data_IF_333953270165
#
_entry.id   IF_333953270165
#
_cell.length_a   1.000
_cell.length_b   1.000
_cell.length_c   1.000
_cell.angle_alpha   90.00
_cell.angle_beta   90.00
_cell.angle_gamma   90.00
#
_symmetry.space_group_name_H-M   'P 1'
#
loop_
_entity.id
_entity.type
_entity.pdbx_description
1 polymer ?
#
# COMPACT_ATOMS: atom_id res chain seq x y z
N UNK A 1 1.27 -15.16 -6.68
CA UNK A 1 -0.15 -15.95 -6.23
C UNK A 1 0.07 -17.28 -6.57
N UNK A 2 0.28 -18.09 -7.66
CA UNK A 2 0.06 -19.49 -7.61
C UNK A 2 0.76 -19.72 -6.56
N UNK A 3 2.26 -19.51 -6.33
CA UNK A 3 3.27 -19.95 -5.74
C UNK A 3 2.57 -19.87 -4.03
N UNK A 4 2.29 -18.50 -3.54
CA UNK A 4 1.91 -18.76 -2.31
C UNK A 4 -0.11 -19.73 -2.21
N UNK A 5 -0.56 -19.71 -3.14
CA UNK A 5 -1.52 -20.88 -3.57
C UNK A 5 -0.97 -22.63 -2.85
N UNK A 6 -0.11 -22.45 -3.69
CA UNK A 6 0.42 -24.11 -3.61
C UNK A 6 1.04 -24.15 -2.02
N UNK A 7 1.62 -23.39 -1.41
CA UNK A 7 2.00 -23.46 0.32
C UNK A 7 1.05 -23.51 0.85
N UNK A 8 0.06 -23.23 0.83
CA UNK A 8 -1.58 -23.22 1.80
C UNK A 8 -2.11 -24.89 1.93
N UNK A 9 -2.59 -24.80 3.08
CA UNK A 9 -3.61 -26.23 3.22
C UNK A 9 -4.52 -25.77 2.69
N UNK A 10 -5.58 -26.63 2.06
CA UNK A 10 -7.13 -26.09 1.71
C UNK A 10 -7.52 -25.16 2.51
N UNK A 11 -8.34 -25.06 3.93
CA UNK A 11 -8.70 -24.47 5.13
C UNK A 11 -7.70 -23.35 5.03
N UNK A 12 -6.58 -23.00 4.53
CA UNK A 12 -6.02 -21.79 4.85
C UNK A 12 -5.74 -20.66 3.77
N UNK A 13 -6.53 -21.52 2.50
CA UNK A 13 -6.96 -20.96 0.86
C UNK A 13 -8.26 -19.43 0.95
N UNK A 14 -8.26 -19.32 1.75
CA UNK A 14 -9.03 -18.18 2.33
C UNK A 14 -8.26 -16.75 2.58
N UNK A 15 -6.89 -16.79 3.00
CA UNK A 15 -6.18 -16.04 3.15
C UNK A 15 -5.35 -15.40 1.75
N UNK A 16 -5.52 -16.17 0.58
CA UNK A 16 -5.52 -15.87 -0.27
C UNK A 16 -6.45 -14.72 -1.53
N UNK A 17 -7.45 -15.42 -0.87
CA UNK A 17 -8.68 -14.58 -0.96
C UNK A 17 -8.89 -12.65 -0.74
N UNK A 18 -8.04 -12.98 0.69
CA UNK A 18 -7.77 -11.51 1.53
C UNK A 18 -6.92 -10.89 0.18
N UNK A 19 -5.51 -11.44 0.17
CA UNK A 19 -4.81 -10.88 -0.69
C UNK A 19 -4.82 -10.54 -2.12
N UNK A 20 -5.33 -11.28 -2.77
CA UNK A 20 -6.22 -10.82 -3.80
C UNK A 20 -6.93 -9.22 -3.95
N UNK A 21 -7.84 -9.19 -3.23
CA UNK A 21 -8.32 -8.38 -2.87
C UNK A 21 -7.70 -6.61 -2.61
N UNK A 22 -7.17 -7.13 -1.42
CA UNK A 22 -6.06 -6.05 -1.57
C UNK A 22 -5.34 -5.56 -2.62
N UNK A 23 -4.72 -6.64 -3.11
CA UNK A 23 -3.87 -6.66 -4.38
C UNK A 23 -4.61 -5.67 -6.06
N UNK A 24 -5.95 -5.93 -6.08
CA UNK A 24 -6.89 -5.30 -6.73
C UNK A 24 -7.25 -3.80 -6.01
N UNK A 25 -7.57 -3.38 -4.66
CA UNK A 25 -7.32 -2.07 -4.53
C UNK A 25 -6.42 -1.26 -4.37
N UNK A 26 -5.14 -1.86 -4.59
CA UNK A 26 -3.91 -0.84 -4.80
C UNK A 26 -3.49 -0.49 -5.94
N UNK A 27 -3.73 -1.46 -7.21
CA UNK A 27 -3.68 -1.55 -8.47
C UNK A 27 -4.76 -0.31 -8.67
N UNK A 28 -5.88 -0.13 -8.38
CA UNK A 28 -6.84 0.84 -8.87
C UNK A 28 -6.32 1.80 -8.11
N UNK A 29 -5.30 2.03 -7.20
CA UNK A 29 -5.51 3.27 -6.68
C UNK A 29 -3.92 3.74 -7.12
N UNK A 30 -3.12 2.60 -7.94
CA UNK A 30 -1.89 3.10 -8.77
C UNK A 30 -2.18 4.31 -9.73
N UNK A 31 -3.43 3.43 -10.59
CA UNK A 31 -4.30 3.27 -11.53
C UNK A 31 -5.21 5.18 -11.68
N UNK A 32 -5.50 5.60 -10.50
CA UNK A 32 -5.76 6.64 -9.96
C UNK A 32 -4.61 7.92 -9.73
N UNK A 33 -3.47 7.73 -9.45
CA UNK A 33 -2.15 8.35 -9.40
C UNK A 33 -1.48 8.32 -10.56
N UNK A 34 -1.61 7.54 -11.56
CA UNK A 34 -1.39 7.90 -12.76
C UNK A 34 -2.20 8.54 -13.27
N UNK A 35 -3.55 8.69 -13.56
CA UNK A 35 -4.52 9.59 -13.89
C UNK A 35 -4.12 11.06 -13.33
N UNK A 36 -3.92 11.19 -12.34
CA UNK A 36 -3.55 12.56 -11.60
C UNK A 36 -2.27 13.04 -12.44
N UNK A 37 -1.20 12.02 -12.36
CA UNK A 37 0.00 12.94 -13.41
C UNK A 37 -0.36 13.19 -14.81
N UNK A 38 -1.12 12.04 -15.47
CA UNK A 38 -1.50 12.42 -16.77
C UNK A 38 -2.53 13.28 -17.23
N UNK A 39 -2.77 13.82 -16.24
CA UNK A 39 -4.29 14.95 -16.47
C UNK A 39 -3.26 16.22 -16.16
N UNK A 40 -2.07 16.40 -15.07
CA UNK A 40 -1.64 17.51 -14.66
C UNK A 40 -2.43 17.61 -13.45
N UNK A 41 -3.18 16.88 -12.81
CA UNK A 41 -4.09 17.54 -11.60
C UNK A 41 -3.28 16.93 -10.55
N UNK A 42 -3.40 18.34 -9.70
CA UNK A 42 -3.35 18.46 -7.79
C UNK A 42 -4.33 18.27 -7.26
N UNK A 43 -4.47 17.06 -6.86
CA UNK A 43 -5.46 16.76 -5.76
C UNK A 43 -5.20 17.50 -4.60
N UNK A 44 -6.50 17.72 -3.32
CA UNK A 44 -6.77 18.84 -2.45
C UNK A 44 -5.52 17.01 -1.41
N UNK A 45 -4.95 18.34 -0.42
CA UNK A 45 -4.28 17.19 0.82
C UNK A 45 -4.95 16.38 1.23
N UNK A 46 -6.36 16.09 1.45
CA UNK A 46 -7.55 15.40 1.87
C UNK A 46 -7.81 14.49 0.73
N UNK A 47 -8.07 14.61 -0.43
CA UNK A 47 -8.22 13.51 -1.68
C UNK A 47 -6.97 12.99 -1.87
N UNK A 48 -5.76 13.18 -2.18
CA UNK A 48 -4.07 13.06 -2.03
C UNK A 48 -4.36 12.06 -0.94
N UNK A 49 -4.32 12.22 0.65
CA UNK A 49 -4.02 11.26 1.42
C UNK A 49 -5.15 10.02 1.63
N UNK A 50 -6.47 10.25 1.17
CA UNK A 50 -7.38 9.50 0.55
C UNK A 50 -7.22 8.04 0.16
N UNK A 51 -6.12 8.69 -1.52
CA UNK A 51 -5.58 7.86 -2.24
C UNK A 51 -4.67 7.19 -2.08
N UNK A 52 -3.40 8.37 -1.76
CA UNK A 52 -1.91 7.64 -1.54
C UNK A 52 -2.01 6.86 0.06
N UNK A 53 -2.94 6.94 1.32
CA UNK A 53 -2.35 5.95 1.77
C UNK A 53 -2.42 4.18 2.02
N UNK A 54 -3.15 4.57 0.35
CA UNK A 54 -3.02 3.07 -0.28
C UNK A 54 -2.21 3.15 -0.76
N UNK A 55 -2.24 3.89 -1.60
CA UNK A 55 -1.09 3.87 -2.73
C UNK A 55 0.31 3.40 -2.30
N UNK A 56 0.79 4.07 -0.91
CA UNK A 56 1.89 3.81 -0.15
C UNK A 56 2.14 2.16 0.00
N UNK A 57 1.25 1.41 -0.02
CA UNK A 57 1.21 -0.17 0.01
C UNK A 57 1.35 -0.92 1.11
N UNK A 58 1.05 0.45 2.39
CA UNK A 58 1.30 -0.41 3.64
C UNK A 58 0.15 -1.10 4.06
N UNK A 59 -1.18 -1.28 3.67
CA UNK A 59 -1.93 -1.95 3.97
C UNK A 59 -1.62 -3.43 3.48
N UNK A 60 -1.49 -3.44 2.35
CA UNK A 60 -1.17 -4.67 1.20
C UNK A 60 0.01 -5.37 1.65
N UNK A 61 0.97 -4.52 2.01
CA UNK A 61 2.05 -5.13 2.86
C UNK A 61 1.86 -6.10 4.35
N UNK A 62 1.33 -5.39 5.03
CA UNK A 62 0.37 -5.79 6.37
C UNK A 62 -0.07 -7.06 5.76
N UNK A 63 -1.14 -7.35 5.23
CA UNK A 63 -1.90 -8.32 4.45
C UNK A 63 -0.76 -9.50 4.24
N UNK A 64 -0.29 -9.55 3.21
CA UNK A 64 1.01 -10.23 3.05
C UNK A 64 1.59 -10.94 4.01
N UNK A 65 2.16 -10.00 5.09
CA UNK A 65 2.66 -10.18 6.26
C UNK A 65 2.06 -11.45 6.82
N UNK A 66 0.65 -10.97 7.38
CA UNK A 66 -0.63 -11.74 8.31
C UNK A 66 -0.68 -13.11 7.25
N UNK A 67 -0.65 -13.23 5.95
CA UNK A 67 -0.90 -14.51 5.18
C UNK A 67 0.08 -15.09 5.21
N UNK A 68 1.11 -14.86 5.81
CA UNK A 68 2.53 -15.48 5.89
C UNK A 68 2.63 -15.85 7.53
N UNK A 69 1.80 -15.52 8.41
CA UNK A 69 1.86 -15.93 10.06
C UNK A 69 1.46 -17.52 9.75
N UNK A 70 2.21 -17.98 11.13
CA UNK A 70 1.32 -19.32 11.65
C UNK A 70 -0.20 -19.36 11.35
N UNK A 71 -0.66 -20.85 11.50
CA UNK A 71 -2.12 -20.73 11.61
C UNK A 71 -2.82 -20.42 12.84
N UNK A 72 -1.93 -20.16 13.92
CA UNK A 72 -2.50 -19.84 15.09
C UNK A 72 -3.04 -17.75 15.32
N UNK A 73 -2.25 -17.46 14.42
CA UNK A 73 -2.10 -16.14 14.26
C UNK A 73 -3.19 -15.67 13.00
N UNK A 74 -2.67 -16.24 11.80
CA UNK A 74 -3.40 -16.38 10.37
C UNK A 74 -5.09 -16.69 10.30
N UNK A 75 -5.94 -16.24 11.61
CA UNK A 75 -7.33 -16.93 11.59
C UNK A 75 -8.10 -16.13 10.83
N UNK A 76 -8.94 -16.65 10.49
CA UNK A 76 -10.26 -15.88 9.60
C UNK A 76 -10.36 -14.26 10.45
N UNK A 77 -10.56 -14.51 11.71
CA UNK A 77 -10.86 -13.47 12.50
C UNK A 77 -9.92 -12.41 12.46
N UNK A 78 -8.69 -12.83 12.41
CA UNK A 78 -7.72 -11.81 12.19
C UNK A 78 -7.70 -10.99 10.75
N UNK A 79 -7.83 -11.45 9.90
CA UNK A 79 -8.52 -11.27 8.70
C UNK A 79 -9.34 -10.10 8.59
N UNK A 80 -10.47 -10.60 9.42
CA UNK A 80 -11.55 -10.11 9.65
C UNK A 80 -11.36 -8.47 10.02
N UNK A 81 -10.49 -8.58 11.73
CA UNK A 81 -10.18 -7.59 11.94
C UNK A 81 -9.27 -6.71 11.36
N UNK A 82 -8.44 -6.87 10.51
CA UNK A 82 -7.95 -6.48 9.53
C UNK A 82 -8.60 -5.21 8.23
N UNK A 83 -9.37 -6.37 7.89
CA UNK A 83 -10.80 -5.43 6.73
C UNK A 83 -11.06 -4.16 7.74
N UNK A 84 -11.54 -4.54 8.62
CA UNK A 84 -11.94 -3.14 9.11
C UNK A 84 -11.59 -1.89 9.40
N UNK A 85 -9.74 -1.90 8.69
CA UNK A 85 -9.02 -0.53 8.63
C UNK A 85 -9.14 -0.44 9.75
N UNK A 86 -8.30 -1.14 11.14
CA UNK A 86 -8.09 -1.26 12.43
C UNK A 86 -7.39 0.29 12.36
N UNK A 87 -7.52 1.25 13.19
CA UNK A 87 -6.90 2.63 13.27
C UNK A 87 -5.09 3.19 13.62
N UNK A 88 -4.64 2.00 13.71
CA UNK A 88 -3.32 1.36 13.77
C UNK A 88 -2.55 1.51 12.17
N UNK A 89 -3.41 0.83 11.31
CA UNK A 89 -3.07 0.41 9.79
C UNK A 89 -3.11 1.64 8.83
N UNK A 90 -4.31 2.56 9.19
CA UNK A 90 -4.30 3.82 8.96
C UNK A 90 -3.03 5.17 9.32
N UNK A 91 -2.98 4.82 10.46
CA UNK A 91 -2.08 6.03 11.05
C UNK A 91 -0.40 5.37 10.69
N UNK A 92 -0.02 4.35 10.39
CA UNK A 92 1.13 3.24 9.96
C UNK A 92 0.78 3.96 8.46
N UNK A 93 -0.02 3.58 8.00
CA UNK A 93 -0.15 4.01 6.14
C UNK A 93 0.34 5.55 6.14
N UNK A 94 -0.46 6.68 6.84
CA UNK A 94 -0.44 8.26 6.89
C UNK A 94 1.07 8.42 7.19
N UNK A 95 1.73 7.92 8.13
CA UNK A 95 3.08 8.35 8.27
C UNK A 95 4.35 7.89 7.17
N UNK A 96 3.73 6.59 6.75
CA UNK A 96 4.17 6.16 5.66
C UNK A 96 4.05 6.56 4.26
N UNK A 97 3.36 7.34 3.85
CA UNK A 97 2.81 8.43 2.89
C UNK A 97 3.76 9.70 3.07
N UNK A 98 3.43 10.07 3.96
CA UNK A 98 4.02 11.57 4.31
C UNK A 98 5.75 11.44 4.20
N UNK A 99 6.17 10.38 5.12
CA UNK A 99 7.69 10.15 5.21
C UNK A 99 8.33 9.67 3.70
N UNK A 100 7.78 8.93 2.96
CA UNK A 100 7.80 9.17 1.40
C UNK A 100 7.80 10.24 0.55
N UNK A 101 6.94 11.04 1.03
CA UNK A 101 6.71 12.15 0.07
C UNK A 101 7.90 12.97 0.33
N UNK A 102 7.93 13.63 1.59
CA UNK A 102 8.88 14.51 1.83
C UNK A 102 10.60 13.67 1.72
N UNK A 103 10.96 12.66 1.67
CA UNK A 103 11.80 11.79 1.06
C UNK A 103 12.07 12.15 -0.20
N UNK A 104 11.12 11.65 -1.21
CA UNK A 104 11.11 11.70 -2.80
C UNK A 104 10.97 13.17 -2.86
N UNK A 105 10.90 14.20 -2.23
CA UNK A 105 10.62 15.89 -3.04
C UNK A 105 12.34 16.29 -2.77
N UNK A 106 13.17 15.74 -0.89
CA UNK A 106 14.14 16.18 -1.38
C UNK A 106 15.19 15.83 -2.32
N UNK A 107 14.85 14.24 -2.65
CA UNK A 107 15.92 13.23 -3.68
C UNK A 107 15.66 14.42 -4.77
N UNK A 108 14.08 14.88 -5.55
CA UNK A 108 14.18 15.69 -6.27
C UNK A 108 15.19 17.00 -6.87
N UNK A 109 15.03 17.81 -5.37
CA UNK A 109 15.44 18.89 -5.02
C UNK A 109 17.10 18.69 -5.41
N UNK A 110 17.74 17.67 -5.01
CA UNK A 110 19.06 17.47 -4.72
C UNK A 110 19.87 17.47 -6.15
N UNK A 111 18.61 16.52 -6.98
CA UNK A 111 19.13 15.82 -8.13
C UNK A 111 19.08 17.11 -9.30
N UNK A 112 18.07 18.25 -8.91
CA UNK A 112 17.43 19.16 -9.70
C UNK A 112 18.67 20.11 -9.77
N UNK A 113 18.80 20.90 -8.24
CA UNK A 113 20.36 21.05 -7.96
C UNK A 113 21.38 20.99 -8.55
N UNK A 114 22.32 19.41 -8.46
CA UNK A 114 22.96 18.66 -9.14
C UNK A 114 22.79 19.04 -10.57
N UNK A 115 22.02 18.97 -11.29
CA UNK A 115 21.66 19.09 -12.74
C UNK A 115 22.26 20.15 -13.15
N UNK A 116 20.86 21.61 -12.16
CA UNK A 116 21.36 22.44 -13.00
C UNK A 116 22.50 23.70 -12.64
N UNK A 117 24.04 23.00 -11.71
CA UNK A 117 25.10 23.60 -10.93
C UNK A 117 25.47 22.77 -11.96
N UNK A 118 25.86 22.03 -12.52
CA UNK A 118 26.88 20.91 -13.53
C UNK A 118 26.96 21.17 -14.76
N UNK A 119 25.68 21.58 -15.38
CA UNK A 119 25.72 22.40 -16.68
C UNK A 119 25.86 23.63 -16.75
#
# INVERSE_FOLDING_TARGET
MHEFENELAPEEMFRILYLKEHWKFQAQTYFKECQWRDDEYVPKLEEHMRVSIISVGFILFSCVLLSGMEEAVATKEAFEWFEGSPKIAEACGTIARITNDIASKEVYIYIYIYIVTIT
#
